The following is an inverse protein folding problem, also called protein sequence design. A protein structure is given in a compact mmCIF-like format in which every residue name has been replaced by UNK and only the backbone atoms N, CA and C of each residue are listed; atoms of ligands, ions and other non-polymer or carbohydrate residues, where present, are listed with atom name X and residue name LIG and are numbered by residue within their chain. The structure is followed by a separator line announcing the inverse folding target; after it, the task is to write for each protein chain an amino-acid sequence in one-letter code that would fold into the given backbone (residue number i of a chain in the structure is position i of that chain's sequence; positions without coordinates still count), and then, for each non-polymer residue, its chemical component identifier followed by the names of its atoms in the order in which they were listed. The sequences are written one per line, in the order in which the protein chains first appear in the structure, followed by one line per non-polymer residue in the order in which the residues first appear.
data_IF_638983305477
#
_entry.id   IF_638983305477
#
_cell.length_a   1.000
_cell.length_b   1.000
_cell.length_c   1.000
_cell.angle_alpha   90.00
_cell.angle_beta   90.00
_cell.angle_gamma   90.00
#
_symmetry.space_group_name_H-M   'P 1'
#
loop_
_entity.id
_entity.type
_entity.pdbx_description
1 polymer ?
#
# COMPACT_ATOMS: atom_id res chain seq x y z
N UNK A 1 5.13 -7.81 -5.76
CA UNK A 1 4.11 -7.01 -5.48
C UNK A 1 2.64 -7.04 -6.05
N UNK A 2 2.25 -6.08 -5.40
CA UNK A 2 0.83 -5.96 -5.72
C UNK A 2 0.44 -4.65 -6.43
N UNK A 3 -1.02 -4.89 -7.11
CA UNK A 3 -1.28 -4.01 -8.70
C UNK A 3 -2.71 -4.04 -9.02
N UNK A 4 -3.11 -3.19 -9.13
CA UNK A 4 -4.83 -2.90 -9.95
C UNK A 4 -4.58 -2.38 -10.69
N UNK A 5 -3.89 -2.91 -12.17
CA UNK A 5 -3.96 -2.28 -13.40
C UNK A 5 -4.99 -1.46 -13.78
N UNK A 6 -6.55 -1.75 -13.52
CA UNK A 6 -7.68 -1.02 -13.78
C UNK A 6 -7.97 0.10 -12.69
N UNK A 7 -7.57 -0.11 -11.70
CA UNK A 7 -7.98 1.07 -10.62
C UNK A 7 -6.31 1.97 -10.53
N UNK A 8 -5.47 1.60 -11.58
CA UNK A 8 -4.26 2.73 -11.46
C UNK A 8 -3.32 2.87 -10.60
N UNK A 9 -3.34 1.28 -9.55
CA UNK A 9 -2.32 1.38 -8.61
C UNK A 9 -1.26 -0.13 -8.46
N UNK A 10 -0.11 0.18 -7.60
CA UNK A 10 0.50 -0.67 -7.80
C UNK A 10 1.74 -0.37 -6.40
N UNK A 11 1.93 -1.32 -5.85
CA UNK A 11 3.63 -1.33 -4.85
C UNK A 11 3.75 -2.20 -4.44
N UNK A 12 5.19 -2.51 -3.85
CA UNK A 12 5.43 -3.29 -2.62
C UNK A 12 5.73 -2.95 -1.14
N UNK A 13 5.60 -4.13 -0.97
CA UNK A 13 5.89 -3.86 0.79
C UNK A 13 6.83 -2.79 0.78
N UNK A 14 7.98 -2.72 0.39
CA UNK A 14 8.60 -1.20 1.07
C UNK A 14 8.28 -0.24 0.57
N UNK A 15 7.31 -0.34 -0.66
CA UNK A 15 6.82 1.66 -1.36
C UNK A 15 5.78 1.82 -0.46
N UNK A 16 5.23 0.85 0.35
CA UNK A 16 4.06 1.00 1.08
C UNK A 16 4.26 1.17 2.54
N UNK A 17 5.38 0.77 3.03
CA UNK A 17 5.70 1.00 4.14
C UNK A 17 6.71 2.64 4.34
N UNK A 18 7.53 2.72 3.09
CA UNK A 18 7.61 3.97 2.87
C UNK A 18 6.11 5.09 2.85
N UNK A 19 5.19 4.94 2.33
CA UNK A 19 3.95 5.26 2.13
C UNK A 19 3.56 5.67 3.95
N UNK A 20 3.48 4.59 4.94
CA UNK A 20 3.05 4.18 6.08
C UNK A 20 3.88 5.29 6.39
N UNK A 21 4.88 4.99 6.75
CA UNK A 21 6.56 6.28 7.66
C UNK A 21 5.88 7.42 6.98
N UNK A 22 6.05 7.95 6.21
CA UNK A 22 5.62 9.06 5.33
C UNK A 22 4.53 9.65 5.50
N UNK A 23 3.12 9.09 6.13
CA UNK A 23 1.73 9.69 6.53
C UNK A 23 1.55 9.33 8.41
N UNK A 24 2.32 8.27 8.55
CA UNK A 24 1.90 8.34 10.24
C UNK A 24 2.97 8.45 11.11
N UNK A 25 4.29 9.46 10.52
CA UNK A 25 5.23 9.65 10.69
C UNK A 25 6.33 9.22 11.41
N UNK A 26 7.46 9.43 12.31
CA UNK A 26 8.12 8.52 12.91
C UNK A 26 7.57 8.04 14.21
N UNK A 27 6.29 7.96 14.57
CA UNK A 27 5.38 7.49 15.31
C UNK A 27 5.63 6.23 15.13
N UNK A 28 6.11 5.60 14.62
CA UNK A 28 6.54 3.44 14.81
C UNK A 28 7.65 3.51 15.15
N UNK A 29 8.88 4.41 15.16
CA UNK A 29 10.35 4.05 15.78
C UNK A 29 10.83 3.39 14.73
N UNK A 30 10.29 2.53 13.48
CA UNK A 30 10.61 1.47 13.10
C UNK A 30 10.95 2.18 11.41
N UNK A 31 12.20 1.60 10.82
CA UNK A 31 12.58 2.02 9.14
C UNK A 31 11.69 1.14 8.80
N UNK A 32 11.22 1.72 7.42
CA UNK A 32 10.56 1.60 6.33
C UNK A 32 10.89 -0.07 5.73
N UNK A 33 11.98 -0.58 6.08
CA UNK A 33 12.75 -1.79 5.64
C UNK A 33 12.35 -2.85 6.55
N UNK A 34 12.52 -2.28 7.84
CA UNK A 34 12.01 -3.25 9.05
C UNK A 34 10.40 -3.50 9.18
N UNK A 35 9.74 -2.78 8.73
CA UNK A 35 8.34 -2.24 8.80
C UNK A 35 7.76 -3.61 7.12
N UNK A 36 8.55 -3.26 6.36
CA UNK A 36 8.54 -4.08 5.09
C UNK A 36 8.36 -5.64 5.49
N UNK A 37 9.38 -5.51 5.98
CA UNK A 37 9.99 -7.23 6.20
C UNK A 37 8.20 -7.94 7.18
N UNK A 38 8.22 -7.29 8.22
CA UNK A 38 6.87 -7.93 9.35
C UNK A 38 5.33 -7.35 8.34
N UNK A 39 5.01 -6.70 7.29
CA UNK A 39 3.45 -6.48 6.51
C UNK A 39 3.60 -8.16 5.73
N UNK A 40 4.20 -9.23 6.20
CA UNK A 40 4.15 -10.25 4.91
C UNK A 40 4.84 -11.58 6.11
N UNK A 41 3.43 -12.96 5.43
CA UNK A 41 3.69 -13.77 5.92
C UNK A 41 2.99 -14.29 7.69
N UNK A 42 3.03 -14.71 8.48
CA UNK A 42 2.65 -15.64 9.85
C UNK A 42 3.42 -13.73 10.48
N UNK A 43 2.96 -13.03 10.67
CA UNK A 43 3.12 -11.79 11.13
C UNK A 43 2.09 -10.74 11.67
N UNK A 44 2.03 -10.71 13.24
CA UNK A 44 0.88 -10.41 13.72
C UNK A 44 1.18 -8.90 14.65
N UNK A 45 -0.06 -7.82 14.60
CA UNK A 45 0.23 -6.99 15.61
C UNK A 45 -0.35 -6.76 16.86
N UNK A 46 0.66 -6.98 17.88
CA UNK A 46 -0.23 -6.37 19.11
C UNK A 46 -0.41 -5.09 19.52
N UNK A 47 -1.55 -4.95 19.58
CA UNK A 47 -1.60 -3.36 19.65
C UNK A 47 -1.57 -2.88 21.46
N UNK A 48 -1.23 -3.88 22.16
CA UNK A 48 -1.11 -3.73 23.86
C UNK A 48 0.89 -3.70 23.92
N UNK A 49 1.19 -4.07 23.34
CA UNK A 49 2.95 -3.99 22.80
C UNK A 49 3.21 -3.12 22.27
N UNK A 50 2.51 -3.04 21.28
CA UNK A 50 2.46 -2.13 19.85
C UNK A 50 3.64 -2.88 19.34
N UNK A 51 4.10 -4.78 19.19
CA UNK A 51 5.19 -5.11 18.21
C UNK A 51 4.18 -5.97 17.40
N UNK A 52 5.89 -6.37 16.26
CA UNK A 52 5.19 -7.86 15.29
C UNK A 52 5.30 -9.01 15.98
N UNK A 53 4.71 -9.90 16.21
CA UNK A 53 4.44 -11.37 16.60
C UNK A 53 4.02 -12.63 15.44
N UNK A 54 4.88 -13.72 15.72
CA UNK A 54 4.76 -14.51 14.82
C UNK A 54 3.90 -15.32 14.88
N UNK A 55 2.87 -15.76 16.33
CA UNK A 55 2.02 -15.99 16.70
C UNK A 55 0.73 -14.64 16.70
N UNK A 56 -0.56 -15.59 16.52
CA UNK A 56 -1.47 -14.17 16.69
C UNK A 56 -1.79 -13.83 18.17
N UNK A 57 -2.04 -12.74 18.33
CA UNK A 57 -2.20 -12.16 20.00
C UNK A 57 -3.35 -12.72 20.95
N UNK A 58 -4.17 -12.98 19.85
CA UNK A 58 -5.95 -13.19 20.19
C UNK A 58 -6.41 -13.83 19.00
N UNK A 59 -7.41 -15.15 19.48
CA UNK A 59 -8.29 -15.57 18.74
C UNK A 59 -8.63 -15.22 17.78
N UNK A 60 -8.20 -15.11 16.45
CA UNK A 60 -9.01 -14.80 15.55
C UNK A 60 -8.04 -13.22 15.00
N UNK A 61 -7.00 -12.94 15.07
CA UNK A 61 -6.24 -11.27 15.49
C UNK A 61 -5.79 -11.58 13.75
N UNK A 62 -6.52 -10.82 12.69
CA UNK A 62 -6.04 -10.42 11.68
C UNK A 62 -4.13 -10.32 11.37
N UNK A 63 -3.53 -11.11 10.32
CA UNK A 63 -2.49 -11.11 9.67
C UNK A 63 -2.16 -9.72 9.24
N UNK A 64 -1.01 -9.03 10.05
CA UNK A 64 -0.38 -7.24 9.70
C UNK A 64 -0.34 -7.10 8.22
N UNK A 65 -0.62 -7.77 7.16
CA UNK A 65 -0.64 -7.22 5.96
C UNK A 65 -2.36 -7.55 5.24
N UNK A 66 -3.13 -7.74 6.38
CA UNK A 66 -4.71 -8.23 6.07
C UNK A 66 -5.13 -6.67 6.71
N UNK A 67 -4.48 -6.68 8.14
CA UNK A 67 -4.97 -5.45 9.01
C UNK A 67 -3.94 -3.91 8.65
N UNK A 68 -2.99 -3.59 8.24
CA UNK A 68 -2.16 -2.41 7.92
C UNK A 68 -2.38 -2.63 6.35
N UNK A 69 -2.62 -3.48 4.99
CA UNK A 69 -2.46 -3.28 3.89
C UNK A 69 -3.84 -3.84 3.09
N UNK A 70 -4.85 -4.67 3.54
CA UNK A 70 -5.79 -4.72 3.12
C UNK A 70 -7.36 -4.00 3.66
N UNK A 71 -7.41 -4.03 4.94
CA UNK A 71 -8.10 -3.06 5.48
C UNK A 71 -8.24 -1.80 5.07
N UNK A 72 -7.08 -0.88 5.00
CA UNK A 72 -7.15 0.55 4.31
C UNK A 72 -7.17 0.68 3.30
N UNK A 73 -7.03 -0.36 2.29
CA UNK A 73 -7.79 -0.45 0.66
C UNK A 73 -8.99 -0.86 0.95
N UNK A 74 -10.11 -1.22 1.17
CA UNK A 74 -11.42 -1.64 1.06
C UNK A 74 -12.06 -0.52 1.81
N UNK A 75 -11.33 0.37 2.76
CA UNK A 75 -11.60 1.27 3.66
C UNK A 75 -12.03 2.32 2.70
N UNK A 76 -11.00 2.56 1.49
CA UNK A 76 -11.09 3.59 0.58
C UNK A 76 -12.02 3.37 -0.60
N UNK A 77 -12.07 1.82 -1.07
CA UNK A 77 -12.49 2.03 -1.81
C UNK A 77 -14.56 1.92 -1.48
N UNK A 78 -14.71 1.65 -0.44
CA UNK A 78 -16.02 1.68 0.21
C UNK A 78 -16.44 3.03 0.26
N UNK A 79 -15.25 3.98 0.67
CA UNK A 79 -15.35 5.60 0.93
C UNK A 79 -15.51 5.95 -0.19
N UNK A 80 -15.15 5.67 -1.61
CA UNK A 80 -15.39 6.56 -2.65
C UNK A 80 -16.44 5.92 -3.46
N UNK A 81 -17.14 4.43 -3.37
CA UNK A 81 -18.41 4.15 -3.65
C UNK A 81 -19.63 4.58 -2.50
N UNK A 82 -19.60 4.70 -1.56
CA UNK A 82 -20.80 4.70 -0.88
C UNK A 82 -21.11 6.36 0.01
N UNK A 83 -19.35 6.73 -0.18
CA UNK A 83 -19.61 8.46 0.26
C UNK A 83 -20.13 9.65 -0.74
N UNK A 84 -20.77 10.53 -0.39
CA UNK A 84 -20.81 11.42 -0.63
C UNK A 84 -19.53 12.34 -0.63
N UNK A 85 -19.66 13.94 -1.46
CA UNK A 85 -18.38 14.18 -1.75
C UNK A 85 -17.73 15.04 -0.38
N UNK A 86 -18.55 15.88 0.49
CA UNK A 86 -17.98 16.52 1.74
C UNK A 86 -17.57 15.37 2.91
N UNK A 87 -18.13 14.06 2.64
CA UNK A 87 -17.56 12.90 3.66
C UNK A 87 -16.35 12.29 3.24
N UNK A 88 -16.49 12.16 1.86
CA UNK A 88 -14.57 11.47 0.70
C UNK A 88 -14.12 12.79 1.09
N UNK A 89 -14.27 13.75 1.09
CA UNK A 89 -13.12 15.01 0.63
C UNK A 89 -12.49 15.09 2.45
N UNK A 90 -13.47 14.71 3.53
CA UNK A 90 -12.62 14.32 4.68
C UNK A 90 -11.76 12.85 4.89
N UNK A 91 -12.40 12.19 4.83
CA UNK A 91 -11.79 11.06 4.46
C UNK A 91 -10.56 10.38 3.86
N UNK A 92 -10.62 11.32 2.84
CA UNK A 92 -9.25 11.55 1.61
C UNK A 92 -8.23 12.40 2.66
N UNK A 93 -8.56 13.41 2.55
CA UNK A 93 -7.64 14.26 3.62
C UNK A 93 -6.62 13.65 5.12
N UNK A 94 -7.69 12.79 5.63
CA UNK A 94 -7.35 12.00 6.73
C UNK A 94 -6.22 11.18 6.85
N UNK A 95 -5.99 10.73 5.13
CA UNK A 95 -4.90 9.52 4.34
C UNK A 95 -4.14 10.94 3.45
N UNK A 96 -4.06 12.39 3.46
CA UNK A 96 -3.26 13.02 3.29
C UNK A 96 -3.42 12.91 1.20
N UNK A 97 -5.00 12.06 0.85
CA UNK A 97 -5.13 12.75 -0.33
C UNK A 97 -6.13 13.69 -0.77
N UNK A 98 -5.60 14.82 -1.73
CA UNK A 98 -6.13 15.60 -2.13
C UNK A 98 -6.76 15.68 -3.08
N UNK A 99 -7.69 15.97 -3.64
CA UNK A 99 -8.72 16.57 -5.33
C UNK A 99 -8.87 17.23 -5.31
N UNK A 100 -9.01 17.87 -6.98
CA UNK A 100 -9.84 19.13 -6.88
C UNK A 100 -11.75 18.73 -6.99
N UNK A 101 -12.24 20.25 -6.62
CA UNK A 101 -13.30 20.09 -6.18
C UNK A 101 -14.78 19.18 -7.19
N UNK A 102 -14.07 19.20 -8.72
CA UNK A 102 -14.59 19.07 -9.91
C UNK A 102 -14.85 17.50 -10.04
N UNK A 103 -13.53 16.90 -9.25
CA UNK A 103 -13.38 15.70 -9.36
C UNK A 103 -13.61 14.34 -8.48
N UNK A 104 -14.87 15.28 -8.07
CA UNK A 104 -15.78 14.60 -7.05
C UNK A 104 -17.02 14.64 -7.61
N UNK A 105 -16.85 15.16 -8.58
CA UNK A 105 -18.71 14.33 -9.44
C UNK A 105 -18.08 13.69 -10.37
N UNK A 106 -17.03 13.27 -10.77
CA UNK A 106 -16.24 11.53 -11.62
C UNK A 106 -17.25 10.87 -11.23
N UNK A 107 -17.58 9.95 -11.98
CA UNK A 107 -18.22 8.31 -12.10
C UNK A 107 -17.42 7.26 -11.06
N UNK A 108 -17.92 6.66 -10.30
CA UNK A 108 -17.21 5.76 -9.05
C UNK A 108 -15.90 5.40 -9.57
N UNK A 109 -15.79 4.37 -11.14
CA UNK A 109 -14.56 4.19 -11.69
C UNK A 109 -13.52 5.12 -12.07
N UNK A 110 -13.58 6.24 -12.61
CA UNK A 110 -12.70 7.32 -12.98
C UNK A 110 -12.16 7.71 -11.64
N UNK A 111 -13.35 7.97 -10.28
CA UNK A 111 -12.86 8.44 -9.10
C UNK A 111 -12.37 7.64 -8.52
N UNK A 112 -12.63 6.24 -8.39
CA UNK A 112 -11.76 5.17 -7.75
C UNK A 112 -10.17 5.33 -8.05
N UNK A 113 -10.00 4.82 -9.51
CA UNK A 113 -8.75 5.78 -9.94
C UNK A 113 -7.99 6.52 -9.74
N UNK A 114 -8.49 7.89 -9.39
CA UNK A 114 -7.60 8.86 -9.66
C UNK A 114 -7.29 8.94 -7.78
N UNK A 115 -8.24 8.84 -6.67
CA UNK A 115 -7.56 8.79 -5.69
C UNK A 115 -6.81 7.24 -4.93
N UNK A 116 -7.12 6.36 -5.70
CA UNK A 116 -6.00 4.89 -5.56
C UNK A 116 -4.67 5.32 -6.44
N UNK A 117 -4.88 6.09 -7.29
CA UNK A 117 -3.23 6.67 -7.82
C UNK A 117 -2.64 7.23 -7.53
N UNK A 118 -3.27 8.66 -6.69
CA UNK A 118 -2.90 9.88 -5.07
C UNK A 118 -2.31 9.06 -3.98
N UNK A 119 -2.92 7.75 -3.42
CA UNK A 119 -3.16 7.22 -2.30
C UNK A 119 -1.31 6.91 -2.24
N UNK A 120 -1.48 5.84 -3.47
CA UNK A 120 -0.25 4.96 -3.53
C UNK A 120 0.85 5.30 -4.55
N UNK A 121 0.89 6.76 -5.46
CA UNK A 121 1.68 7.40 -6.44
C UNK A 121 1.74 6.95 -6.79
N UNK A 122 3.07 7.34 -7.70
CA UNK A 122 3.72 6.29 -9.15
C UNK A 122 4.10 4.82 -9.08
N UNK A 123 4.07 4.39 -9.87
CA UNK A 123 4.77 3.00 -10.78
C UNK A 123 6.55 2.53 -9.98
N UNK A 124 6.60 3.44 -8.75
CA UNK A 124 8.37 3.43 -8.57
C UNK A 124 8.62 1.97 -7.66
N UNK A 125 7.17 1.38 -6.83
CA UNK A 125 7.40 0.22 -6.36
C UNK A 125 7.64 -0.89 -7.12
N UNK A 126 6.76 -1.11 -8.43
CA UNK A 126 7.62 -1.51 -9.81
C UNK A 126 8.73 -1.86 -10.17
N UNK A 127 9.04 -0.37 -10.59
CA UNK A 127 10.73 -0.13 -10.88
C UNK A 127 11.34 -0.80 -10.40
N UNK A 128 11.62 -0.28 -8.71
CA UNK A 128 12.40 -0.66 -8.09
C UNK A 128 12.76 -2.06 -7.33
N UNK A 129 11.34 -3.25 -7.53
CA UNK A 129 11.47 -4.07 -7.80
C UNK A 129 11.97 -4.78 -8.87
N UNK A 130 12.31 -4.69 -9.69
CA UNK A 130 12.38 -4.83 -11.10
C UNK A 130 13.95 -4.50 -11.74
N UNK A 131 14.50 -3.62 -10.92
CA UNK A 131 15.79 -2.78 -11.00
C UNK A 131 16.39 -4.03 -9.49
N UNK A 132 15.84 -4.32 -8.64
CA UNK A 132 16.42 -5.20 -7.68
C UNK A 132 16.63 -6.92 -7.53
N UNK A 133 15.74 -7.34 -8.43
CA UNK A 133 15.73 -8.67 -9.15
C UNK A 133 15.84 -9.59 -10.00
N UNK A 134 15.63 -8.00 -11.01
CA UNK A 134 16.30 -8.67 -12.48
C UNK A 134 17.01 -8.33 -13.11
N UNK A 135 18.51 -9.30 -13.50
CA UNK A 135 19.21 -8.75 -13.86
C UNK A 135 19.67 -7.77 -14.69
N UNK A 136 20.74 -6.95 -15.11
CA UNK A 136 20.91 -6.41 -16.24
C UNK A 136 21.16 -7.23 -17.35
N UNK A 137 20.39 -6.82 -18.70
CA UNK A 137 20.81 -7.77 -19.58
C UNK A 137 22.24 -8.01 -20.17
N UNK A 138 22.97 -7.17 -19.92
CA UNK A 138 24.67 -7.69 -19.81
C UNK A 138 24.92 -8.79 -18.33
N UNK A 139 24.04 -8.69 -17.70
CA UNK A 139 24.67 -10.01 -16.52
C UNK A 139 23.97 -11.07 -16.97
N UNK A 140 22.44 -10.86 -17.00
CA UNK A 140 21.70 -11.88 -17.67
C UNK A 140 21.65 -12.84 -18.70
N UNK A 141 22.99 -12.43 -19.77
CA UNK A 141 23.01 -12.80 -20.99
C UNK A 141 23.33 -14.11 -20.87
N UNK A 142 24.99 -14.25 -19.81
CA UNK A 142 25.64 -15.77 -19.70
C UNK A 142 24.56 -16.69 -18.96
N UNK A 143 23.75 -16.40 -18.25
CA UNK A 143 22.86 -17.82 -17.76
C UNK A 143 21.50 -17.96 -18.81
N UNK A 144 21.51 -16.77 -19.81
CA UNK A 144 20.32 -16.84 -20.85
C UNK A 144 20.64 -17.80 -22.08
N UNK A 145 22.34 -18.14 -22.32
CA UNK A 145 22.84 -18.51 -23.74
C UNK A 145 22.94 -19.78 -22.97
N UNK A 146 23.65 -20.14 -21.65
CA UNK A 146 23.67 -21.30 -21.29
C UNK A 146 22.67 -22.47 -20.87
N UNK A 147 21.50 -22.09 -21.52
CA UNK A 147 20.34 -22.90 -21.73
C UNK A 147 19.56 -23.36 -22.50
#
# INVERSE_FOLDING_TARGET
VFASAQHGWVFSLLSYARLYCRHYGRAAGVAPAELAKRLWGDSYFDPDTRTFKKAPPSSGAPRAFAQFVLQPIYKLYSQVVGEEAPTLARALGEVGVRIRKEDFYLDTKPLLRLVLSKFFGGCSGFADAVARHVPSPAAGAAAKVAR
#
